data_IF_550786299110
#
_entry.id   IF_550786299110
#
_cell.length_a   1.000
_cell.length_b   1.000
_cell.length_c   1.000
_cell.angle_alpha   90.00
_cell.angle_beta   90.00
_cell.angle_gamma   90.00
#
_symmetry.space_group_name_H-M   'P 1'
#
loop_
_entity.id
_entity.type
_entity.pdbx_description
1 polymer ?
#
# COMPACT_ATOMS: atom_id res chain seq x y z
N UNK A 1 -22.94 21.70 25.88
CA UNK A 1 -23.71 22.23 24.55
C UNK A 1 -24.88 20.83 24.15
N UNK A 2 -25.74 21.21 24.60
CA UNK A 2 -26.42 19.95 23.83
C UNK A 2 -26.84 19.73 22.08
N UNK A 3 -26.04 18.72 22.39
CA UNK A 3 -25.85 17.74 20.86
C UNK A 3 -27.37 17.98 20.34
N UNK A 4 -27.50 18.14 19.06
CA UNK A 4 -28.57 18.09 18.39
C UNK A 4 -28.77 17.32 17.12
N UNK A 5 -29.32 16.52 16.57
CA UNK A 5 -29.38 15.56 15.23
C UNK A 5 -29.01 16.65 13.89
N UNK A 6 -28.21 16.02 13.39
CA UNK A 6 -27.90 17.02 11.98
C UNK A 6 -27.57 16.09 10.98
N UNK A 7 -28.30 16.90 10.09
CA UNK A 7 -28.42 15.95 8.66
C UNK A 7 -27.06 16.27 7.63
N UNK A 8 -26.20 15.34 6.97
CA UNK A 8 -25.13 15.66 6.22
C UNK A 8 -25.32 14.76 5.05
N UNK A 9 -24.84 15.66 4.24
CA UNK A 9 -24.96 14.90 2.36
C UNK A 9 -23.52 13.98 2.57
N UNK A 10 -24.20 12.85 1.65
CA UNK A 10 -23.30 11.78 1.56
C UNK A 10 -22.04 11.98 0.38
N UNK A 11 -20.98 11.89 0.77
CA UNK A 11 -19.98 11.91 -0.74
C UNK A 11 -19.60 11.15 -2.18
N UNK A 12 -20.08 9.97 -1.30
CA UNK A 12 -20.44 8.97 -2.45
C UNK A 12 -21.86 8.76 -3.16
N UNK A 13 -23.16 9.14 -2.20
CA UNK A 13 -24.28 8.53 -3.19
C UNK A 13 -25.28 9.95 -3.21
N UNK A 14 -24.70 11.32 -2.33
CA UNK A 14 -25.66 12.16 -2.56
C UNK A 14 -26.43 12.70 -1.61
N UNK A 15 -27.15 11.43 -1.21
CA UNK A 15 -27.90 11.32 -0.20
C UNK A 15 -27.63 12.13 1.32
N UNK A 16 -28.72 12.88 1.60
CA UNK A 16 -28.60 13.39 3.17
C UNK A 16 -29.12 12.49 4.12
N UNK A 17 -28.18 11.93 5.30
CA UNK A 17 -28.13 11.30 6.51
C UNK A 17 -28.31 12.11 7.57
N UNK A 18 -28.49 10.89 8.86
CA UNK A 18 -28.85 12.15 10.13
C UNK A 18 -27.47 11.47 10.93
N UNK A 19 -26.79 12.45 10.85
CA UNK A 19 -25.70 12.39 12.52
C UNK A 19 -26.28 12.75 13.50
N UNK A 20 -26.57 11.75 14.10
CA UNK A 20 -27.44 11.35 15.48
C UNK A 20 -26.68 11.87 16.36
N UNK A 21 -27.40 12.65 17.69
CA UNK A 21 -26.72 13.04 19.10
C UNK A 21 -25.62 11.74 19.65
N UNK A 22 -26.43 10.69 19.65
CA UNK A 22 -25.40 9.48 20.08
C UNK A 22 -24.25 9.17 19.61
N UNK A 23 -24.63 9.51 18.11
CA UNK A 23 -22.80 9.11 17.04
C UNK A 23 -22.32 10.42 17.10
N UNK A 24 -22.62 11.53 17.43
CA UNK A 24 -21.56 12.69 17.78
C UNK A 24 -20.81 12.50 19.19
N UNK A 25 -21.43 11.88 20.72
CA UNK A 25 -21.13 11.25 21.63
C UNK A 25 -20.01 10.20 21.36
N UNK A 26 -20.51 9.27 20.38
CA UNK A 26 -19.45 8.63 20.09
C UNK A 26 -17.76 8.65 19.63
N UNK A 27 -18.31 9.60 18.90
CA UNK A 27 -17.28 10.40 17.75
C UNK A 27 -16.04 11.38 18.75
N UNK A 28 -16.90 12.00 19.90
CA UNK A 28 -16.26 13.01 20.98
C UNK A 28 -15.61 11.85 21.96
N UNK A 29 -16.14 10.61 22.20
CA UNK A 29 -15.50 9.96 23.56
C UNK A 29 -14.15 9.03 22.53
N UNK A 30 -14.11 8.88 21.21
CA UNK A 30 -13.21 8.49 20.46
C UNK A 30 -12.08 9.60 20.23
N UNK A 31 -12.27 10.85 20.33
CA UNK A 31 -11.21 11.76 19.88
C UNK A 31 -11.84 11.95 18.84
N UNK A 32 -12.39 11.96 17.98
CA UNK A 32 -12.68 12.13 16.24
C UNK A 32 -13.42 13.12 16.01
N UNK A 33 -12.51 14.03 15.55
CA UNK A 33 -13.19 15.39 15.53
C UNK A 33 -13.42 15.94 13.94
N UNK A 34 -13.53 14.83 13.43
CA UNK A 34 -14.05 14.64 12.05
C UNK A 34 -15.33 13.96 11.73
N UNK A 35 -16.13 15.04 11.44
CA UNK A 35 -17.61 14.27 10.51
C UNK A 35 -17.58 12.99 9.99
N UNK A 36 -18.45 12.49 9.83
CA UNK A 36 -18.67 11.69 8.96
C UNK A 36 -19.47 11.64 7.37
N UNK A 37 -18.13 11.43 6.94
CA UNK A 37 -18.30 12.01 5.36
C UNK A 37 -18.96 10.79 4.52
N UNK A 38 -19.59 9.95 4.97
CA UNK A 38 -20.52 8.92 4.45
C UNK A 38 -21.54 8.30 5.20
N UNK A 39 -22.92 7.68 4.20
CA UNK A 39 -23.68 7.48 5.60
C UNK A 39 -23.61 5.81 5.37
N UNK A 40 -24.16 5.46 6.80
CA UNK A 40 -24.36 3.99 7.02
C UNK A 40 -24.11 2.92 5.96
N UNK A 41 -24.96 3.27 4.72
CA UNK A 41 -25.34 2.10 3.91
C UNK A 41 -23.70 2.23 3.16
N UNK A 42 -23.18 3.02 2.75
CA UNK A 42 -21.87 3.29 1.60
C UNK A 42 -20.99 2.83 2.72
N UNK A 43 -21.08 3.43 3.98
CA UNK A 43 -19.75 2.94 4.92
C UNK A 43 -20.47 1.20 4.80
N UNK A 44 -21.34 0.23 5.26
CA UNK A 44 -21.43 -1.06 5.41
C UNK A 44 -21.32 -1.56 4.03
N UNK A 45 -22.01 -0.79 2.77
CA UNK A 45 -21.47 -1.11 1.44
C UNK A 45 -19.94 -1.44 0.85
N UNK A 46 -18.97 -0.65 1.56
CA UNK A 46 -17.58 -0.73 1.21
C UNK A 46 -17.00 -1.72 2.35
N UNK A 47 -17.74 -1.57 3.43
CA UNK A 47 -17.17 -2.87 4.72
C UNK A 47 -17.45 -4.19 4.02
N UNK A 48 -18.75 -4.44 3.61
CA UNK A 48 -18.53 -5.94 2.55
C UNK A 48 -18.00 -6.34 1.49
N UNK A 49 -17.71 -4.97 0.48
CA UNK A 49 -16.80 -5.00 -0.46
C UNK A 49 -15.57 -5.60 -0.31
N UNK A 50 -14.71 -5.18 1.44
CA UNK A 50 -13.42 -5.48 1.81
C UNK A 50 -14.25 -6.98 2.52
N UNK A 51 -14.84 -7.52 2.55
CA UNK A 51 -15.31 -8.77 3.57
C UNK A 51 -15.45 -9.72 2.19
N UNK A 52 -16.37 -9.38 0.96
CA UNK A 52 -16.45 -10.59 0.25
C UNK A 52 -15.23 -11.40 -0.40
N UNK A 53 -15.07 -12.53 -0.59
CA UNK A 53 -14.24 -13.22 -1.45
C UNK A 53 -14.40 -13.12 -2.71
N UNK A 54 -15.72 -12.70 -3.04
CA UNK A 54 -15.87 -12.97 -4.82
C UNK A 54 -15.60 -11.33 -5.06
N UNK A 55 -14.79 -10.93 -5.71
CA UNK A 55 -14.91 -9.77 -7.04
C UNK A 55 -13.68 -10.94 -7.85
N UNK A 56 -14.55 -11.07 -9.10
CA UNK A 56 -14.59 -12.03 -10.37
C UNK A 56 -13.71 -10.40 -11.22
N UNK A 57 -12.91 -10.50 -10.67
CA UNK A 57 -11.60 -9.39 -12.05
C UNK A 57 -10.70 -10.02 -11.39
N UNK A 58 -9.89 -10.88 -10.40
CA UNK A 58 -8.25 -11.44 -10.02
C UNK A 58 -7.26 -10.33 -9.44
N UNK A 59 -7.81 -9.65 -8.72
CA UNK A 59 -7.37 -8.17 -8.00
C UNK A 59 -7.96 -8.18 -6.55
N UNK A 60 -7.00 -8.81 -5.62
CA UNK A 60 -6.85 -8.73 -4.19
C UNK A 60 -6.29 -6.77 -3.84
N UNK A 61 -7.00 -5.84 -3.65
CA UNK A 61 -6.58 -4.75 -3.13
C UNK A 61 -5.91 -5.10 -1.54
N UNK A 62 -5.03 -4.92 -1.65
CA UNK A 62 -3.98 -4.77 -0.52
C UNK A 62 -4.95 -3.62 0.17
N UNK A 63 -5.52 -4.08 1.37
CA UNK A 63 -5.95 -2.70 2.57
C UNK A 63 -4.71 -3.20 4.06
N UNK A 64 -4.55 -2.09 4.60
CA UNK A 64 -3.81 -2.46 6.07
C UNK A 64 -4.02 -3.61 7.16
N UNK A 65 -4.77 -4.25 6.79
CA UNK A 65 -4.92 -5.69 7.99
C UNK A 65 -4.82 -6.65 6.97
N UNK A 66 -3.77 -6.96 6.03
CA UNK A 66 -2.82 -7.83 5.61
C UNK A 66 -1.98 -8.57 6.24
N UNK A 67 -0.97 -7.97 6.95
CA UNK A 67 -0.01 -7.95 7.98
C UNK A 67 -0.19 -8.80 9.02
N UNK A 68 -1.36 -8.96 9.74
CA UNK A 68 -1.81 -9.62 11.09
C UNK A 68 -2.45 -11.09 10.91
N UNK A 69 -1.87 -11.97 10.73
CA UNK A 69 -1.92 -13.53 10.76
C UNK A 69 -3.25 -13.95 10.29
N UNK A 70 -3.14 -14.82 8.46
CA UNK A 70 -4.48 -15.31 8.23
C UNK A 70 -4.16 -16.20 6.77
N UNK A 71 -2.82 -17.07 7.15
CA UNK A 71 -3.11 -18.30 6.67
C UNK A 71 -3.87 -18.79 5.48
N UNK A 72 -3.76 -17.92 4.34
CA UNK A 72 -3.50 -18.58 3.21
C UNK A 72 -2.81 -18.74 2.72
N UNK A 73 -1.70 -19.69 1.61
CA UNK A 73 -0.44 -19.88 1.27
C UNK A 73 -0.58 -19.11 -0.36
N UNK A 74 -0.09 -18.18 -0.30
CA UNK A 74 -0.52 -17.29 -2.02
C UNK A 74 0.32 -18.27 -2.99
N UNK A 75 -0.11 -18.28 -3.94
CA UNK A 75 0.20 -19.02 -5.16
C UNK A 75 1.37 -18.42 -5.71
N UNK A 76 2.63 -18.89 -5.91
CA UNK A 76 3.18 -17.40 -6.33
C UNK A 76 3.58 -18.10 -7.61
N UNK A 77 3.98 -17.53 -8.66
CA UNK A 77 3.75 -17.59 -9.96
C UNK A 77 5.39 -17.21 -9.83
N UNK A 78 5.77 -18.00 -11.33
CA UNK A 78 7.18 -17.62 -12.01
C UNK A 78 6.93 -16.36 -13.04
N UNK A 79 7.78 -15.56 -12.98
CA UNK A 79 7.89 -14.33 -13.68
C UNK A 79 9.21 -13.69 -13.82
N UNK A 80 9.73 -13.38 -15.29
CA UNK A 80 11.07 -12.77 -16.03
C UNK A 80 10.91 -11.11 -14.35
N UNK A 81 12.25 -10.64 -14.85
CA UNK A 81 12.37 -9.63 -14.56
C UNK A 81 12.33 -8.75 -15.62
N UNK A 82 11.86 -7.55 -16.06
CA UNK A 82 12.01 -6.95 -17.01
C UNK A 82 13.32 -6.29 -17.44
N UNK A 83 14.14 -6.15 -16.38
CA UNK A 83 14.99 -5.65 -16.41
C UNK A 83 16.47 -6.77 -16.47
N UNK A 84 16.70 -7.32 -15.50
CA UNK A 84 17.55 -8.33 -15.78
C UNK A 84 17.32 -9.49 -16.20
N UNK A 85 16.34 -10.09 -16.83
CA UNK A 85 15.49 -10.87 -17.18
C UNK A 85 15.42 -12.24 -15.99
N UNK A 86 16.23 -12.09 -15.11
CA UNK A 86 16.05 -13.32 -13.71
C UNK A 86 14.60 -13.33 -13.35
N UNK A 87 14.63 -15.07 -13.31
CA UNK A 87 13.09 -15.84 -12.92
C UNK A 87 12.91 -15.60 -11.47
N UNK A 88 12.02 -14.33 -10.80
CA UNK A 88 11.09 -14.59 -9.86
C UNK A 88 10.28 -14.72 -9.24
N UNK A 89 9.89 -14.71 -8.46
CA UNK A 89 8.25 -15.31 -7.10
C UNK A 89 7.31 -13.90 -7.54
N UNK A 90 6.60 -14.23 -7.99
CA UNK A 90 5.31 -12.89 -7.48
C UNK A 90 3.99 -13.50 -7.03
N UNK A 91 3.36 -13.09 -6.28
CA UNK A 91 2.01 -13.54 -5.88
C UNK A 91 1.00 -13.43 -6.68
N UNK A 92 1.58 -12.78 -7.94
CA UNK A 92 0.45 -12.53 -9.08
C UNK A 92 0.44 -12.99 -9.82
N UNK A 93 -0.35 -13.32 -10.73
CA UNK A 93 -0.22 -14.21 -12.12
C UNK A 93 0.26 -13.05 -13.47
N UNK A 94 1.36 -12.90 -13.40
CA UNK A 94 2.10 -11.88 -14.51
C UNK A 94 0.56 -12.14 -15.78
N UNK A 95 0.11 -11.17 -16.32
CA UNK A 95 -0.65 -10.82 -17.58
C UNK A 95 0.01 -10.11 -18.90
N UNK A 96 1.50 -9.76 -18.88
CA UNK A 96 2.03 -9.39 -19.89
C UNK A 96 1.69 -8.19 -20.46
N UNK A 97 0.40 -7.43 -19.56
CA UNK A 97 0.53 -6.19 -19.65
C UNK A 97 1.50 -5.03 -18.87
N UNK A 98 1.93 -5.40 -18.27
CA UNK A 98 2.95 -4.46 -17.01
C UNK A 98 4.13 -5.38 -16.40
N UNK A 99 5.16 -4.48 -16.57
CA UNK A 99 6.54 -5.07 -16.86
C UNK A 99 6.87 -5.41 -15.23
N UNK A 100 7.24 -6.65 -14.82
CA UNK A 100 7.34 -7.37 -13.47
C UNK A 100 8.59 -6.92 -13.23
N UNK A 101 9.04 -6.80 -11.89
CA UNK A 101 10.29 -6.44 -11.53
C UNK A 101 10.96 -6.83 -10.17
N UNK A 102 11.95 -7.44 -9.57
CA UNK A 102 12.51 -7.24 -8.79
C UNK A 102 12.96 -6.90 -7.38
N UNK A 103 12.38 -7.98 -6.34
CA UNK A 103 12.24 -7.06 -4.82
C UNK A 103 13.17 -6.18 -4.54
N UNK A 104 14.25 -6.47 -5.16
CA UNK A 104 15.95 -5.29 -5.37
C UNK A 104 15.23 -3.86 -6.39
N UNK A 105 14.83 -3.77 -7.19
CA UNK A 105 14.73 -2.86 -8.66
C UNK A 105 13.37 -2.25 -8.00
N UNK A 106 11.90 -3.07 -7.35
CA UNK A 106 11.18 -2.30 -6.92
C UNK A 106 11.17 -1.83 -5.57
N UNK A 107 12.48 -1.93 -4.87
CA UNK A 107 12.89 -1.01 -3.47
C UNK A 107 13.15 0.24 -3.98
N UNK A 108 14.24 0.27 -4.84
CA UNK A 108 14.92 1.32 -5.37
C UNK A 108 13.89 2.08 -6.54
N UNK A 109 13.34 1.64 -7.20
CA UNK A 109 11.76 2.70 -6.98
C UNK A 109 11.47 3.56 -6.20
N UNK A 110 11.24 2.59 -5.44
CA UNK A 110 10.41 2.97 -4.04
C UNK A 110 11.16 4.03 -3.24
N UNK A 111 12.58 4.10 -3.54
CA UNK A 111 13.14 5.64 -2.83
C UNK A 111 13.79 6.53 -3.65
N UNK A 112 12.85 6.37 -5.04
CA UNK A 112 12.83 7.74 -5.68
C UNK A 112 13.83 8.21 -6.45
N UNK A 113 15.06 7.22 -6.69
CA UNK A 113 15.70 6.71 -7.61
C UNK A 113 15.41 6.45 -9.01
N UNK A 114 16.30 7.12 -10.00
CA UNK A 114 15.59 6.75 -11.33
C UNK A 114 16.62 5.58 -12.09
N UNK A 115 16.32 4.91 -12.78
CA UNK A 115 17.37 3.48 -12.84
C UNK A 115 18.62 4.33 -13.79
N UNK A 116 18.63 5.43 -15.23
CA UNK A 116 19.67 5.76 -15.45
C UNK A 116 20.67 6.46 -14.64
N UNK A 117 19.76 7.12 -13.49
CA UNK A 117 20.96 7.23 -12.40
C UNK A 117 22.12 6.43 -11.33
N UNK A 118 21.24 5.41 -11.56
CA UNK A 118 22.30 4.28 -10.87
C UNK A 118 23.27 3.57 -11.57
N UNK A 119 22.88 3.47 -13.01
CA UNK A 119 23.42 2.68 -13.91
C UNK A 119 24.62 3.80 -14.46
N UNK A 120 24.38 5.07 -14.85
CA UNK A 120 25.31 5.57 -15.15
C UNK A 120 26.25 6.61 -13.84
N UNK A 121 25.83 6.31 -12.72
CA UNK A 121 26.93 6.93 -11.48
C UNK A 121 27.59 6.05 -10.78
N UNK A 122 26.84 4.66 -10.68
CA UNK A 122 27.99 3.40 -10.11
C UNK A 122 28.11 2.33 -10.67
N UNK A 123 27.59 2.03 -12.26
CA UNK A 123 28.05 1.10 -12.95
C UNK A 123 27.51 -0.18 -12.85
N UNK A 124 26.68 0.09 -11.55
CA UNK A 124 25.71 -1.50 -11.39
C UNK A 124 24.49 -1.44 -11.70
N UNK A 125 24.51 -2.87 -12.23
CA UNK A 125 22.76 -3.36 -12.54
C UNK A 125 22.03 -3.35 -11.48
N UNK A 126 20.99 -2.70 -11.04
CA UNK A 126 19.92 -2.64 -9.86
C UNK A 126 19.59 -4.42 -9.79
N UNK A 127 19.57 -5.13 -10.49
CA UNK A 127 19.00 -6.33 -9.79
C UNK A 127 20.36 -7.09 -9.34
N UNK A 128 21.80 -6.66 -9.65
CA UNK A 128 22.70 -7.54 -9.44
C UNK A 128 23.22 -7.15 -7.48
N UNK A 129 22.57 -6.09 -6.67
CA UNK A 129 22.37 -5.42 -5.52
C UNK A 129 22.04 -6.56 -4.63
N UNK A 130 22.60 -7.29 -4.02
CA UNK A 130 22.14 -8.34 -3.31
C UNK A 130 21.77 -7.84 -1.60
N UNK A 131 22.37 -6.18 -1.18
CA UNK A 131 21.20 -5.92 -0.56
C UNK A 131 21.42 -4.61 -0.65
N UNK A 132 20.54 -3.63 -0.83
CA UNK A 132 20.66 -2.35 -1.44
C UNK A 132 20.64 -1.45 0.08
N UNK A 133 20.13 -2.23 1.33
CA UNK A 133 20.03 -1.46 2.40
C UNK A 133 21.54 -1.85 3.32
N UNK A 134 22.35 -2.61 2.79
CA UNK A 134 23.52 -3.21 3.05
C UNK A 134 24.95 -2.62 2.95
N UNK A 135 24.64 -2.07 1.27
CA UNK A 135 25.13 -1.34 0.30
C UNK A 135 25.22 0.26 0.79
N UNK A 136 24.38 0.49 1.36
CA UNK A 136 24.05 1.77 1.55
C UNK A 136 24.58 2.15 3.18
N UNK A 137 24.42 0.89 3.91
CA UNK A 137 25.56 1.11 5.01
C UNK A 137 26.68 1.40 5.01
N UNK A 138 26.85 0.42 3.92
CA UNK A 138 28.25 0.57 3.56
C UNK A 138 29.01 1.52 3.10
N UNK A 139 28.18 2.63 2.95
CA UNK A 139 28.94 3.65 1.82
C UNK A 139 29.18 3.65 0.42
N UNK A 140 28.99 2.53 0.40
CA UNK A 140 28.63 2.15 -1.50
C UNK A 140 27.93 2.33 -2.06
N UNK A 141 26.64 3.31 -1.35
CA UNK A 141 25.69 3.57 -2.28
C UNK A 141 25.24 5.21 -1.59
N UNK A 142 25.91 6.15 -1.84
CA UNK A 142 25.48 7.14 -1.47
C UNK A 142 23.80 7.49 -1.44
N UNK A 143 23.06 8.13 -0.56
CA UNK A 143 21.59 8.69 -0.41
C UNK A 143 21.29 9.96 -1.42
N UNK A 144 20.19 10.34 -2.18
CA UNK A 144 19.97 10.96 -2.54
C UNK A 144 19.90 12.10 -1.73
N UNK A 145 20.42 13.70 -1.84
CA UNK A 145 20.46 14.49 -1.66
C UNK A 145 18.96 15.11 -1.35
N UNK A 146 18.27 15.04 -0.15
CA UNK A 146 16.98 15.15 0.71
C UNK A 146 16.44 14.36 0.26
N UNK A 147 16.80 12.81 0.23
CA UNK A 147 15.67 11.56 0.64
C UNK A 147 16.40 10.89 2.00
N UNK A 148 15.51 10.90 3.02
CA UNK A 148 15.50 10.62 4.47
C UNK A 148 16.00 8.66 3.96
N UNK A 149 16.86 8.43 4.42
CA UNK A 149 16.93 6.65 4.30
C UNK A 149 15.51 6.05 5.16
N UNK A 150 14.35 5.04 4.50
CA UNK A 150 13.69 4.52 6.18
C UNK A 150 14.46 3.54 6.78
N UNK A 151 14.63 3.57 7.62
CA UNK A 151 14.94 2.82 8.95
C UNK A 151 14.69 1.14 8.73
N UNK A 152 14.67 0.48 8.08
CA UNK A 152 14.14 -0.90 7.61
C UNK A 152 13.73 -1.97 8.28
N UNK A 153 15.16 -1.69 9.61
CA UNK A 153 15.03 -3.04 10.60
C UNK A 153 13.86 -3.09 11.43
N UNK A 154 13.21 -1.62 11.69
CA UNK A 154 12.08 -1.97 12.12
C UNK A 154 10.62 -2.46 11.89
N UNK A 155 10.66 -3.08 10.75
CA UNK A 155 9.00 -3.69 9.81
C UNK A 155 9.74 -5.44 9.62
N UNK A 156 10.78 -5.95 10.19
CA UNK A 156 10.47 -8.10 10.41
C UNK A 156 10.19 -7.85 11.92
N UNK A 157 9.10 -7.47 12.51
CA UNK A 157 8.30 -8.05 13.67
C UNK A 157 6.99 -8.73 12.89
#
# INVERSE_FOLDING_TARGET
MALQDRQIACRDCGRDFTFTTGEQEFYQSKGLQNDPVRCPECRSARKSIRTSPEAEAGYVRYGGAASFGGRTPRQMHPAACAMCGDMIEVPFLPRGDRPVFCTTVKRIMTLGYQMDEIQQRWGIHPCQVEGINQDLRRGLIPPKPGVEIPDFERTRS
#
